data_IF_831203221194
#
_entry.id   IF_831203221194
#
_cell.length_a   1.000
_cell.length_b   1.000
_cell.length_c   1.000
_cell.angle_alpha   90.00
_cell.angle_beta   90.00
_cell.angle_gamma   90.00
#
_symmetry.space_group_name_H-M   'P 1'
#
loop_
_entity.id
_entity.type
_entity.pdbx_description
1 polymer ?
#
# COMPACT_ATOMS: atom_id res chain seq x y z
N UNK A 1 -16.05 -21.58 -66.50
CA UNK A 1 -15.10 -21.22 -65.83
C UNK A 1 -15.67 -20.75 -64.50
N UNK A 2 -16.18 -22.11 -64.04
CA UNK A 2 -15.53 -22.18 -62.63
C UNK A 2 -16.03 -21.71 -61.11
N UNK A 3 -17.10 -21.97 -60.41
CA UNK A 3 -18.11 -22.22 -59.35
C UNK A 3 -16.55 -22.29 -58.58
N UNK A 4 -16.66 -21.34 -57.43
CA UNK A 4 -15.74 -21.66 -55.94
C UNK A 4 -15.96 -21.06 -54.67
N UNK A 5 -16.85 -21.64 -53.94
CA UNK A 5 -16.68 -21.76 -52.70
C UNK A 5 -15.97 -21.74 -51.36
N UNK A 6 -16.19 -20.69 -50.65
CA UNK A 6 -15.52 -20.81 -49.61
C UNK A 6 -16.04 -20.27 -47.98
N UNK A 7 -16.92 -20.94 -47.48
CA UNK A 7 -17.06 -20.91 -45.85
C UNK A 7 -17.16 -19.74 -45.52
N UNK A 8 -18.30 -18.92 -44.61
CA UNK A 8 -18.40 -18.77 -43.42
C UNK A 8 -17.73 -19.15 -42.45
N UNK A 9 -17.21 -18.55 -41.76
CA UNK A 9 -16.23 -18.57 -40.43
C UNK A 9 -17.39 -18.00 -39.26
N UNK A 10 -17.51 -18.94 -38.37
CA UNK A 10 -18.76 -18.42 -37.52
C UNK A 10 -17.92 -17.43 -36.85
N UNK A 11 -18.54 -16.52 -36.15
CA UNK A 11 -18.04 -15.68 -35.40
C UNK A 11 -17.88 -15.94 -33.66
N UNK A 12 -17.11 -16.07 -32.81
CA UNK A 12 -16.97 -16.51 -31.95
C UNK A 12 -17.91 -15.75 -30.89
N UNK A 13 -18.91 -16.31 -30.19
CA UNK A 13 -19.47 -14.96 -29.08
C UNK A 13 -18.88 -15.74 -27.75
N UNK A 14 -17.56 -14.52 -27.40
CA UNK A 14 -17.31 -14.55 -26.30
C UNK A 14 -16.05 -13.90 -26.28
N UNK A 15 -15.44 -12.62 -26.80
CA UNK A 15 -14.46 -12.20 -26.17
C UNK A 15 -15.15 -10.83 -25.12
N UNK A 16 -15.54 -11.21 -23.69
CA UNK A 16 -15.49 -9.82 -22.83
C UNK A 16 -14.37 -9.57 -22.80
N UNK A 17 -14.62 -7.90 -23.51
CA UNK A 17 -13.48 -7.08 -23.65
C UNK A 17 -13.04 -6.68 -21.72
N UNK A 18 -11.90 -6.87 -21.76
CA UNK A 18 -11.30 -6.68 -20.33
C UNK A 18 -11.04 -4.91 -20.26
N UNK A 19 -11.95 -5.03 -19.19
CA UNK A 19 -11.90 -3.47 -18.85
C UNK A 19 -10.42 -3.46 -18.00
N UNK A 20 -10.06 -2.38 -19.29
CA UNK A 20 -8.98 -2.29 -18.72
C UNK A 20 -7.70 -2.12 -17.61
N UNK A 21 -6.96 -2.99 -17.38
CA UNK A 21 -6.08 -3.07 -16.04
C UNK A 21 -6.24 -1.71 -15.42
N UNK A 22 -7.12 -1.52 -13.90
CA UNK A 22 -6.53 -0.26 -13.33
C UNK A 22 -5.24 -0.33 -12.86
N UNK A 23 -4.28 0.75 -12.86
CA UNK A 23 -3.36 0.96 -12.80
C UNK A 23 -2.70 0.31 -11.04
N UNK A 24 -2.17 -0.65 -10.61
CA UNK A 24 -2.71 -1.34 -9.59
C UNK A 24 -0.99 -1.04 -8.76
N UNK A 25 -0.33 -0.24 -8.69
CA UNK A 25 0.26 0.18 -7.88
C UNK A 25 0.42 1.58 -6.97
N UNK A 26 -0.44 2.34 -7.21
CA UNK A 26 -0.96 3.32 -6.52
C UNK A 26 -2.08 2.98 -4.95
N UNK A 27 -2.59 1.76 -5.46
CA UNK A 27 -4.10 1.17 -4.18
C UNK A 27 -3.03 0.46 -2.92
N UNK A 28 -1.78 0.01 -3.26
CA UNK A 28 -1.35 -1.41 -2.21
C UNK A 28 -1.21 -0.84 -0.67
N UNK A 29 -0.73 0.35 -1.11
CA UNK A 29 -0.17 0.84 0.53
C UNK A 29 -1.31 1.33 1.32
N UNK A 30 -2.44 2.49 0.94
CA UNK A 30 -3.55 2.98 1.74
C UNK A 30 -4.58 1.96 1.78
N UNK A 31 -4.81 1.34 1.17
CA UNK A 31 -5.98 0.24 1.05
C UNK A 31 -5.81 -0.97 1.83
N UNK A 32 -4.55 -1.31 1.52
CA UNK A 32 -4.15 -2.80 2.55
C UNK A 32 -4.44 -1.96 4.36
N UNK A 33 -3.74 -1.35 4.67
CA UNK A 33 -3.96 -0.62 5.76
C UNK A 33 -5.79 0.17 6.37
N UNK A 34 -6.36 0.83 5.55
CA UNK A 34 -7.66 1.34 5.56
C UNK A 34 -8.83 0.20 5.95
N UNK A 35 -8.31 -1.33 5.21
CA UNK A 35 -9.21 -2.12 5.96
C UNK A 35 -8.80 -2.77 7.08
N UNK A 36 -7.55 -3.08 7.34
CA UNK A 36 -7.30 -3.42 8.11
C UNK A 36 -7.92 -2.47 9.61
N UNK A 37 -7.78 -1.36 9.81
CA UNK A 37 -7.63 -0.32 10.45
C UNK A 37 -9.46 -0.51 10.82
N UNK A 38 -10.22 -0.32 9.77
CA UNK A 38 -11.59 -0.45 10.40
C UNK A 38 -11.96 -2.36 11.28
N UNK A 39 -11.24 -3.48 10.74
CA UNK A 39 -11.34 -4.45 11.72
C UNK A 39 -10.95 -4.21 12.70
N UNK A 40 -9.64 -3.60 13.24
CA UNK A 40 -9.26 -2.95 14.73
C UNK A 40 -10.00 -2.03 14.99
N UNK A 41 -10.63 -1.17 14.66
CA UNK A 41 -11.49 -0.24 15.16
C UNK A 41 -12.71 -0.53 15.61
N UNK A 42 -13.12 -2.13 14.99
CA UNK A 42 -14.51 -2.62 15.43
C UNK A 42 -14.02 -3.49 16.72
N UNK A 43 -12.88 -3.75 16.82
CA UNK A 43 -12.18 -4.61 18.32
C UNK A 43 -12.12 -3.56 19.27
N UNK A 44 -12.03 -2.18 19.11
CA UNK A 44 -11.67 -1.58 20.13
C UNK A 44 -13.15 -1.20 21.01
N UNK A 45 -14.40 -1.35 20.12
CA UNK A 45 -15.97 -1.20 20.26
C UNK A 45 -16.36 -2.23 20.80
N UNK A 46 -16.14 -3.57 20.98
CA UNK A 46 -16.14 -4.51 22.09
C UNK A 46 -15.89 -4.64 22.88
N UNK A 47 -16.99 -5.13 24.02
CA UNK A 47 -17.19 -5.22 25.43
C UNK A 47 -16.03 -5.82 25.78
N UNK A 48 -15.80 -6.91 25.10
CA UNK A 48 -14.83 -8.46 25.68
C UNK A 48 -13.49 -8.11 25.72
N UNK A 49 -12.99 -6.43 24.97
CA UNK A 49 -12.15 -6.11 24.47
C UNK A 49 -11.15 -5.08 25.20
N UNK A 50 -10.08 -4.74 25.26
CA UNK A 50 -9.37 -4.38 26.11
C UNK A 50 -9.61 -2.69 25.72
N UNK A 51 -9.70 -1.67 25.89
CA UNK A 51 -9.87 -0.43 25.98
C UNK A 51 -9.04 0.13 25.19
N UNK A 52 -7.40 -0.35 25.95
CA UNK A 52 -5.99 0.08 25.55
C UNK A 52 -5.60 -0.20 24.22
N UNK A 53 -6.53 -0.89 23.27
CA UNK A 53 -5.92 -1.28 21.78
C UNK A 53 -6.03 -0.37 21.40
N UNK A 54 -6.90 1.07 21.67
CA UNK A 54 -7.49 2.21 20.69
C UNK A 54 -6.33 3.06 20.89
N UNK A 55 -5.63 3.11 22.15
CA UNK A 55 -4.27 4.08 22.01
C UNK A 55 -3.12 3.01 21.22
N UNK A 56 -2.99 2.12 20.64
CA UNK A 56 -2.44 1.43 19.87
C UNK A 56 -2.78 1.38 18.09
N UNK A 57 -3.47 2.30 17.63
CA UNK A 57 -4.24 2.34 16.15
C UNK A 57 -3.03 2.82 15.82
N UNK A 58 -2.47 4.33 16.06
CA UNK A 58 -1.78 4.97 15.26
C UNK A 58 -0.20 4.33 15.48
N UNK A 59 -0.26 3.55 16.06
CA UNK A 59 1.20 2.88 16.50
C UNK A 59 1.46 2.00 15.27
N UNK A 60 0.56 0.84 15.63
CA UNK A 60 0.15 0.18 14.28
C UNK A 60 0.19 0.95 13.01
N UNK A 61 -0.60 1.33 12.86
CA UNK A 61 -0.46 2.19 11.22
C UNK A 61 1.09 2.97 11.39
N UNK A 62 1.79 3.27 11.97
CA UNK A 62 3.27 3.53 12.03
C UNK A 62 4.06 2.61 11.89
N UNK A 63 3.54 1.23 12.67
CA UNK A 63 4.63 0.36 12.29
C UNK A 63 4.91 -0.35 10.75
N UNK A 64 3.78 -0.51 10.49
CA UNK A 64 2.94 -0.74 9.36
C UNK A 64 4.35 -0.32 7.94
N UNK A 65 4.03 1.16 8.37
CA UNK A 65 4.79 2.22 7.48
C UNK A 65 6.19 2.27 7.61
N UNK A 66 6.70 2.23 8.97
CA UNK A 66 8.34 1.94 9.14
C UNK A 66 8.63 0.42 8.47
N UNK A 67 7.74 -0.65 8.57
CA UNK A 67 8.56 -2.05 8.34
C UNK A 67 8.76 -1.83 6.84
N UNK A 68 7.58 -0.92 5.95
CA UNK A 68 7.93 -1.36 4.40
C UNK A 68 8.87 0.04 4.09
N UNK A 69 9.34 0.93 5.33
CA UNK A 69 10.54 1.77 4.68
C UNK A 69 11.70 1.76 5.19
N UNK A 70 11.78 1.43 6.27
CA UNK A 70 13.03 0.87 6.95
C UNK A 70 14.03 -0.67 6.55
N UNK A 71 13.41 -0.93 5.92
CA UNK A 71 14.09 -2.67 4.85
C UNK A 71 13.30 -2.72 3.54
N UNK A 72 14.53 -3.24 2.75
CA UNK A 72 13.88 -3.66 0.75
C UNK A 72 13.57 -4.90 1.24
N UNK A 73 13.92 -5.91 1.98
CA UNK A 73 13.55 -7.32 1.95
C UNK A 73 12.28 -7.47 2.41
N UNK A 74 11.62 -8.13 1.50
CA UNK A 74 10.17 -8.96 1.87
C UNK A 74 9.62 -9.81 2.89
N UNK A 75 10.81 -10.54 3.05
CA UNK A 75 10.63 -11.49 4.04
C UNK A 75 11.01 -10.47 5.66
N UNK A 76 11.65 -9.81 5.30
CA UNK A 76 12.21 -8.40 7.22
C UNK A 76 10.83 -8.08 7.44
N UNK A 77 10.58 -7.45 5.98
CA UNK A 77 9.26 -6.69 6.57
C UNK A 77 8.02 -7.28 6.91
N UNK A 78 7.45 -8.78 6.85
CA UNK A 78 6.88 -9.58 7.76
C UNK A 78 7.38 -9.97 8.78
N UNK A 79 8.54 -9.83 9.22
CA UNK A 79 9.22 -10.70 10.29
C UNK A 79 8.81 -9.28 11.72
N UNK A 80 9.67 -7.73 10.92
CA UNK A 80 8.93 -6.71 11.64
C UNK A 80 7.51 -6.73 12.14
N UNK A 81 6.81 -6.80 10.84
CA UNK A 81 5.44 -6.76 10.99
C UNK A 81 4.79 -7.82 12.48
N UNK A 82 5.22 -9.29 12.18
CA UNK A 82 4.56 -10.14 12.91
C UNK A 82 5.05 -10.05 14.66
N UNK A 83 6.66 -9.39 14.70
CA UNK A 83 6.89 -8.74 15.63
C UNK A 83 6.69 -7.57 16.55
N UNK A 84 5.50 -7.00 15.55
CA UNK A 84 4.18 -6.14 16.52
C UNK A 84 3.89 -6.56 17.77
N UNK A 85 3.25 -7.93 17.32
CA UNK A 85 1.87 -8.95 18.63
C UNK A 85 2.87 -9.35 19.56
N UNK A 86 4.44 -9.08 19.93
CA UNK A 86 4.79 -9.08 20.84
C UNK A 86 4.85 -7.89 21.51
N UNK A 87 5.55 -6.79 20.52
CA UNK A 87 5.31 -5.66 20.92
C UNK A 87 4.27 -4.86 21.70
N UNK A 88 3.06 -5.52 21.11
CA UNK A 88 2.05 -5.12 21.88
C UNK A 88 1.48 -5.66 23.42
N UNK A 89 2.53 -6.81 23.53
CA UNK A 89 2.18 -7.04 25.06
C UNK A 89 3.95 -6.60 25.97
N UNK A 90 4.55 -5.49 25.54
CA UNK A 90 6.06 -5.33 26.19
C UNK A 90 7.17 -6.60 25.88
N UNK A 91 6.78 -7.76 24.69
CA UNK A 91 7.91 -8.75 24.57
C UNK A 91 8.80 -7.39 23.56
N UNK A 92 10.05 -7.57 23.55
CA UNK A 92 10.81 -6.82 22.37
C UNK A 92 12.01 -8.12 22.53
N UNK A 93 11.70 -9.22 22.26
CA UNK A 93 12.99 -9.72 22.13
C UNK A 93 12.16 -10.83 21.05
N UNK A 94 12.45 -11.63 20.18
CA UNK A 94 11.85 -11.94 19.18
C UNK A 94 12.21 -13.71 18.77
N UNK A 95 11.68 -14.70 18.07
CA UNK A 95 12.53 -15.84 17.30
C UNK A 95 12.93 -15.69 16.43
N UNK A 96 12.16 -14.71 15.37
CA UNK A 96 12.51 -14.36 14.26
C UNK A 96 13.97 -13.99 14.11
N UNK A 97 15.02 -14.83 12.74
CA UNK A 97 16.41 -14.37 12.87
C UNK A 97 16.42 -12.82 11.80
N UNK A 98 15.02 -12.94 11.47
CA UNK A 98 15.54 -11.52 10.62
C UNK A 98 15.10 -10.50 10.98
N UNK A 99 14.57 -10.21 12.09
CA UNK A 99 14.18 -9.96 13.46
C UNK A 99 14.05 -9.77 15.02
N UNK A 100 15.48 -10.13 14.98
CA UNK A 100 15.24 -10.75 16.64
C UNK A 100 15.14 -9.61 18.22
N UNK A 101 15.16 -8.60 17.80
CA UNK A 101 14.67 -7.43 18.45
C UNK A 101 14.71 -6.20 18.15
N UNK A 102 13.75 -5.58 19.32
CA UNK A 102 12.88 -4.29 18.85
C UNK A 102 14.13 -3.07 18.78
N UNK A 103 14.04 -2.14 17.79
CA UNK A 103 15.09 -1.56 17.57
C UNK A 103 15.39 0.24 18.22
N UNK A 104 14.50 -0.01 19.05
CA UNK A 104 14.80 1.29 20.25
C UNK A 104 14.89 0.51 21.57
N UNK A 105 15.55 1.32 22.26
CA UNK A 105 15.74 1.41 23.28
C UNK A 105 14.09 0.70 24.48
N UNK A 106 14.44 -0.21 25.56
CA UNK A 106 13.51 -0.71 25.99
C UNK A 106 13.04 0.62 27.09
N UNK A 107 11.51 1.39 27.36
CA UNK A 107 11.74 2.26 28.19
C UNK A 107 11.80 3.80 27.44
N UNK A 108 12.20 3.43 25.79
CA UNK A 108 12.18 4.97 25.51
C UNK A 108 10.98 5.76 25.51
N UNK A 109 10.57 7.17 25.47
CA UNK A 109 9.45 7.45 25.48
C UNK A 109 8.35 7.40 25.20
N UNK A 110 8.56 6.51 23.96
CA UNK A 110 7.52 6.42 22.83
C UNK A 110 6.95 5.13 23.54
N UNK A 111 7.35 4.42 24.14
CA UNK A 111 6.82 3.02 25.39
C UNK A 111 6.72 2.94 26.38
N UNK A 112 7.38 4.26 27.48
CA UNK A 112 6.69 4.28 28.18
C UNK A 112 5.78 4.77 29.29
N UNK A 113 5.05 5.41 28.47
CA UNK A 113 3.99 5.70 28.77
C UNK A 113 2.60 4.69 27.85
N UNK A 114 2.82 3.88 27.27
CA UNK A 114 2.32 2.72 26.42
C UNK A 114 1.15 1.63 27.19
N UNK A 115 -0.23 1.94 27.00
CA UNK A 115 -0.67 0.64 27.76
C UNK A 115 -0.31 -0.34 26.42
N UNK A 116 0.23 -1.41 27.43
CA UNK A 116 0.48 -2.56 27.23
C UNK A 116 -0.40 -3.78 27.33
N UNK A 117 -0.99 -4.54 26.34
CA UNK A 117 -1.60 -5.53 26.32
C UNK A 117 -1.47 -6.47 27.38
N UNK A 118 -2.51 -7.22 28.30
CA UNK A 118 -2.11 -8.66 29.01
C UNK A 118 -1.91 -9.59 28.22
N UNK A 119 -0.56 -10.75 28.05
CA UNK A 119 -0.78 -11.33 27.17
C UNK A 119 -1.63 -12.96 28.03
N UNK A 120 -1.69 -13.32 26.56
CA UNK A 120 -3.02 -14.50 26.44
C UNK A 120 -4.53 -13.57 27.04
N UNK A 121 -4.50 -12.46 26.36
CA UNK A 121 -5.73 -12.01 26.51
C UNK A 121 -6.49 -11.95 25.43
N UNK A 122 -7.85 -12.45 25.23
CA UNK A 122 -8.75 -12.27 24.06
C UNK A 122 -8.34 -11.36 23.54
N UNK A 123 -7.93 -9.60 23.71
CA UNK A 123 -7.71 -8.65 22.64
C UNK A 123 -6.67 -8.82 21.69
N UNK A 124 -5.88 -9.98 22.61
CA UNK A 124 -4.54 -10.09 22.12
C UNK A 124 -4.57 -10.60 21.06
N UNK A 125 -5.14 -12.27 21.67
CA UNK A 125 -5.15 -13.43 20.31
C UNK A 125 -5.94 -12.30 19.13
N UNK A 126 -7.38 -12.05 19.57
CA UNK A 126 -8.09 -11.24 18.22
C UNK A 126 -7.52 -10.63 17.28
N UNK A 127 -6.24 -9.20 17.93
CA UNK A 127 -5.70 -8.84 17.06
C UNK A 127 -4.06 -9.91 16.58
N UNK A 128 -3.69 -10.37 17.25
CA UNK A 128 -3.10 -11.29 16.29
C UNK A 128 -3.78 -12.03 15.11
N UNK A 129 -5.22 -13.07 15.02
CA UNK A 129 -5.67 -13.44 14.49
C UNK A 129 -5.50 -12.52 13.12
N UNK A 130 -5.97 -11.10 13.20
CA UNK A 130 -6.02 -9.61 12.19
C UNK A 130 -4.74 -9.32 11.51
N UNK A 131 -3.82 -9.83 12.40
CA UNK A 131 -2.46 -8.58 11.82
C UNK A 131 -2.28 -10.27 11.26
N UNK A 132 -2.00 -11.72 11.37
CA UNK A 132 -1.20 -12.32 11.12
C UNK A 132 -1.76 -13.05 9.74
N UNK A 133 -3.23 -12.65 9.45
CA UNK A 133 -4.20 -12.87 8.42
C UNK A 133 -3.22 -13.30 7.39
N UNK A 134 -3.31 -14.52 6.30
CA UNK A 134 -2.55 -14.74 5.28
C UNK A 134 -2.18 -14.09 4.15
N UNK A 135 -3.90 -13.32 3.91
CA UNK A 135 -3.53 -12.12 2.57
C UNK A 135 -2.76 -10.98 3.73
N UNK A 136 -2.32 -10.15 4.16
CA UNK A 136 -2.11 -9.67 5.38
C UNK A 136 -0.56 -9.45 5.15
N UNK A 137 -0.24 -10.52 5.44
CA UNK A 137 1.51 -11.02 5.27
C UNK A 137 1.78 -11.02 4.04
N UNK A 138 1.11 -11.73 3.03
CA UNK A 138 0.94 -11.79 1.43
C UNK A 138 1.48 -10.02 0.78
N UNK A 139 0.54 -9.14 1.83
CA UNK A 139 0.73 -7.53 1.60
C UNK A 139 1.88 -7.24 2.15
N UNK A 140 2.11 -7.33 3.72
CA UNK A 140 2.69 -6.75 4.16
C UNK A 140 4.56 -7.32 3.64
N UNK A 141 4.72 -8.36 2.44
CA UNK A 141 5.73 -8.92 1.81
C UNK A 141 6.14 -8.18 0.58
N UNK A 142 4.93 -7.54 -0.13
CA UNK A 142 4.83 -6.97 -1.23
C UNK A 142 4.75 -5.20 -0.88
N UNK A 143 5.05 -4.88 0.11
CA UNK A 143 4.98 -3.29 0.29
C UNK A 143 6.21 -2.82 -0.30
N UNK A 144 6.19 -1.94 -1.15
CA UNK A 144 7.16 -1.16 -1.51
C UNK A 144 8.05 -0.35 -0.68
N UNK A 145 9.63 -0.50 -0.93
CA UNK A 145 10.40 0.66 0.48
C UNK A 145 9.93 2.01 -0.40
N UNK A 146 9.83 2.26 -0.91
CA UNK A 146 9.81 4.32 -1.23
C UNK A 146 8.60 4.63 -0.48
N UNK A 147 9.09 5.79 -0.44
CA UNK A 147 7.52 6.52 0.17
C UNK A 147 7.35 7.78 -0.86
N UNK A 148 7.49 7.40 -1.76
CA UNK A 148 7.20 8.64 -2.87
C UNK A 148 6.59 7.90 -4.14
N UNK A 149 5.61 8.12 -3.89
CA UNK A 149 4.58 8.01 -5.30
C UNK A 149 4.14 9.03 -6.04
N UNK A 150 4.86 10.44 -5.40
CA UNK A 150 4.49 11.42 -5.62
C UNK A 150 4.72 11.34 -7.33
N UNK A 151 6.14 10.81 -7.92
CA UNK A 151 6.46 10.93 -9.19
C UNK A 151 5.68 10.01 -9.93
N UNK A 152 5.22 8.59 -9.58
CA UNK A 152 4.33 7.87 -10.10
C UNK A 152 2.79 8.74 -10.41
N UNK A 153 2.07 9.07 -9.09
CA UNK A 153 1.02 10.00 -9.61
C UNK A 153 0.97 11.16 -10.65
N UNK A 154 1.88 12.26 -10.53
CA UNK A 154 2.45 13.24 -11.49
C UNK A 154 2.35 12.57 -12.69
N UNK A 155 2.89 11.56 -13.12
CA UNK A 155 2.87 10.76 -14.54
C UNK A 155 1.35 10.24 -14.73
N UNK A 156 0.91 9.33 -13.80
CA UNK A 156 -0.56 9.30 -14.03
C UNK A 156 -1.63 10.51 -14.20
N UNK A 157 -1.19 11.43 -13.42
CA UNK A 157 -2.04 12.79 -13.84
C UNK A 157 -1.85 13.53 -15.04
N UNK A 158 -0.52 13.42 -15.49
CA UNK A 158 0.29 13.80 -16.87
C UNK A 158 -1.06 13.12 -17.72
N UNK A 159 -0.79 11.64 -17.55
CA UNK A 159 -1.61 10.64 -18.54
C UNK A 159 -2.78 11.07 -19.05
N UNK A 160 -4.11 11.39 -17.59
CA UNK A 160 -5.07 12.22 -17.66
C UNK A 160 -5.39 13.40 -18.57
N UNK A 161 -4.27 13.99 -18.47
CA UNK A 161 -4.21 15.22 -19.43
C UNK A 161 -4.53 15.33 -20.60
N UNK A 162 -3.39 14.68 -21.34
CA UNK A 162 -3.33 14.17 -22.54
C UNK A 162 -3.81 13.23 -23.30
N UNK A 163 -4.55 12.26 -22.75
CA UNK A 163 -5.76 11.29 -23.01
C UNK A 163 -6.41 11.44 -21.86
N UNK A 164 -7.41 12.15 -22.07
CA UNK A 164 -8.61 12.19 -20.80
C UNK A 164 -9.52 10.86 -21.16
N UNK A 165 -10.20 10.32 -20.42
CA UNK A 165 -10.55 9.44 -20.52
C UNK A 165 -12.06 9.31 -21.30
N UNK A 166 -12.60 10.86 -21.35
CA UNK A 166 -13.72 10.83 -22.07
C UNK A 166 -13.50 11.44 -23.22
N UNK A 167 -12.85 11.03 -24.04
CA UNK A 167 -12.24 11.30 -25.71
C UNK A 167 -12.14 10.41 -26.09
N UNK A 168 -12.03 9.65 -27.47
CA UNK A 168 -12.32 8.43 -28.24
C UNK A 168 -10.93 9.06 -29.11
N UNK A 169 -9.88 8.57 -29.16
CA UNK A 169 -8.75 8.26 -29.62
C UNK A 169 -8.57 7.65 -30.46
N UNK A 170 -8.49 7.62 -31.95
CA UNK A 170 -8.01 6.25 -33.07
C UNK A 170 -6.16 5.65 -32.41
N UNK A 171 -5.75 4.89 -32.55
CA UNK A 171 -4.78 3.74 -31.93
C UNK A 171 -3.55 4.59 -31.82
N UNK A 172 -3.30 5.80 -32.92
CA UNK A 172 -2.06 6.12 -33.18
C UNK A 172 -1.97 7.17 -32.69
N UNK A 173 -3.14 8.46 -31.89
CA UNK A 173 -3.67 9.29 -31.41
C UNK A 173 -3.41 9.23 -30.20
N UNK A 174 -3.64 8.22 -29.50
CA UNK A 174 -3.66 7.58 -28.26
C UNK A 174 -1.65 7.50 -27.69
N UNK A 175 -1.20 6.26 -29.24
CA UNK A 175 0.00 6.28 -28.42
C UNK A 175 0.54 7.57 -28.28
N UNK A 176 0.91 8.31 -29.94
CA UNK A 176 1.44 10.05 -29.79
C UNK A 176 1.12 10.38 -28.25
N UNK A 177 -0.21 10.70 -27.65
CA UNK A 177 0.04 11.57 -26.57
C UNK A 177 0.28 10.74 -25.55
N UNK A 178 0.32 9.24 -25.60
CA UNK A 178 1.48 8.64 -24.56
C UNK A 178 3.13 9.00 -24.17
N UNK A 179 3.08 8.92 -25.68
CA UNK A 179 4.61 9.65 -25.96
C UNK A 179 5.12 10.65 -25.86
N UNK A 180 4.42 11.96 -25.72
CA UNK A 180 4.14 13.14 -25.58
C UNK A 180 4.46 12.95 -23.55
N UNK A 181 3.20 12.51 -23.30
CA UNK A 181 3.09 12.76 -21.49
C UNK A 181 4.52 11.86 -21.15
N UNK A 182 5.36 10.96 -21.97
CA UNK A 182 6.51 10.36 -20.65
C UNK A 182 7.64 11.14 -21.14
N UNK A 183 7.85 12.11 -21.92
CA UNK A 183 8.90 13.07 -22.80
C UNK A 183 8.29 14.43 -21.54
N UNK A 184 7.31 14.47 -21.44
CA UNK A 184 7.01 15.95 -21.10
C UNK A 184 7.42 15.46 -19.37
N UNK A 185 6.93 14.22 -18.74
CA UNK A 185 7.02 13.48 -17.10
C UNK A 185 8.82 13.54 -16.88
N UNK A 186 9.61 12.90 -18.09
CA UNK A 186 10.93 12.50 -18.02
C UNK A 186 11.93 14.31 -18.00
N UNK A 187 11.42 15.05 -18.53
CA UNK A 187 11.81 16.45 -18.77
C UNK A 187 11.52 17.39 -17.46
N UNK A 188 10.58 16.88 -16.44
CA UNK A 188 9.94 17.51 -15.84
C UNK A 188 10.77 16.90 -14.38
N UNK A 189 10.39 15.89 -14.62
CA UNK A 189 10.50 14.65 -12.90
C UNK A 189 11.41 14.55 -12.20
N UNK A 190 12.83 16.01 -12.57
CA UNK A 190 14.34 16.18 -12.01
C UNK A 190 13.81 18.00 -11.38
N UNK A 191 13.03 18.13 -11.60
CA UNK A 191 12.23 19.92 -11.20
C UNK A 191 12.30 19.93 -10.01
N UNK A 192 13.40 20.98 -8.93
CA UNK A 192 12.57 21.06 -7.48
C UNK A 192 11.40 21.53 -8.01
N UNK A 193 10.63 21.50 -6.08
CA UNK A 193 9.24 21.76 -6.44
C UNK A 193 9.33 23.86 -5.98
N UNK A 194 8.32 24.27 -6.85
CA UNK A 194 8.55 25.84 -6.86
C UNK A 194 8.22 26.34 -5.40
N UNK A 195 9.20 27.01 -4.28
CA UNK A 195 9.29 27.44 -3.58
C UNK A 195 8.50 28.67 -3.71
N UNK A 196 7.60 29.14 -3.21
CA UNK A 196 6.92 30.61 -2.55
C UNK A 196 8.34 31.63 -2.06
N UNK A 197 8.02 32.87 -2.61
CA UNK A 197 9.04 33.93 -1.89
C UNK A 197 9.26 33.51 -0.37
N UNK A 198 8.55 33.21 0.32
CA UNK A 198 8.53 33.05 2.41
C UNK A 198 9.57 30.83 1.71
N UNK A 199 10.08 30.55 1.05
CA UNK A 199 10.69 29.31 1.39
C UNK A 199 9.16 27.66 1.66
N UNK A 200 8.03 28.34 1.41
CA UNK A 200 7.03 27.02 1.79
C UNK A 200 6.91 26.39 -0.32
N UNK A 201 7.13 25.14 0.09
CA UNK A 201 6.41 24.44 -0.71
C UNK A 201 5.02 25.03 -1.21
N UNK A 202 4.86 25.43 -2.62
CA UNK A 202 3.29 25.32 -3.41
C UNK A 202 2.63 23.69 -3.18
N UNK A 203 1.69 24.10 -2.30
CA UNK A 203 0.95 22.21 -3.04
C UNK A 203 -0.20 22.97 -3.79
N UNK A 204 -0.35 22.11 -4.69
CA UNK A 204 -0.66 22.15 -5.92
C UNK A 204 -2.28 21.65 -5.61
#
# INVERSE_FOLDING_TARGET
>A
MYIGWYKRQAQPRGAKEKRGSRCSYISSYVDNYEGLSKKLLKLTQNKDCDTKLKRWLRSIKNHVYWSATSTTSGPEKVARWTSLVNHLQNVHVHDDPLFPKCTHPVGAASDANKPYLKGGSITLARVETILTNKRVLKDVLKLSHHYQTSSLESFHNLILRFTPKNVVFPFIGMLCRLCLAAMHHNENAGRDQATTAAGKLVQD
#
